data_IF_086828006535
#
_entry.id   IF_086828006535
#
_cell.length_a   1.000
_cell.length_b   1.000
_cell.length_c   1.000
_cell.angle_alpha   90.00
_cell.angle_beta   90.00
_cell.angle_gamma   90.00
#
_symmetry.space_group_name_H-M   'P 1'
#
loop_
_entity.id
_entity.type
_entity.pdbx_description
1 polymer ?
#
# COMPACT_ATOMS: atom_id res chain seq x y z
N UNK A 1 -35.79 -10.60 -4.27
CA UNK A 1 -34.23 -10.85 -3.97
C UNK A 1 -33.30 -9.72 -3.47
N UNK A 2 -32.85 -10.41 -2.13
CA UNK A 2 -31.90 -9.71 -0.67
C UNK A 2 -30.42 -10.86 -0.99
N UNK A 3 -30.18 -11.26 -1.79
CA UNK A 3 -29.02 -12.39 -1.28
C UNK A 3 -27.77 -11.89 -1.25
N UNK A 4 -27.55 -10.67 -1.82
CA UNK A 4 -26.52 -10.15 -2.36
C UNK A 4 -25.58 -9.42 -1.42
N UNK A 5 -26.50 -8.88 -0.02
CA UNK A 5 -26.00 -7.69 0.79
C UNK A 5 -25.38 -9.05 1.61
N UNK A 6 -25.85 -9.68 2.23
CA UNK A 6 -25.37 -10.75 3.12
C UNK A 6 -24.07 -11.81 2.89
N UNK A 7 -23.85 -11.73 1.60
CA UNK A 7 -22.76 -12.45 0.89
C UNK A 7 -21.34 -11.28 1.17
N UNK A 8 -21.46 -10.70 0.26
CA UNK A 8 -20.58 -9.28 0.43
C UNK A 8 -20.46 -8.57 1.73
N UNK A 9 -20.84 -8.38 3.21
CA UNK A 9 -21.05 -8.23 4.17
C UNK A 9 -20.10 -9.39 5.49
N UNK A 10 -20.34 -10.59 4.71
CA UNK A 10 -19.98 -12.01 5.03
C UNK A 10 -18.17 -11.83 4.72
N UNK A 11 -18.03 -11.17 3.23
CA UNK A 11 -16.58 -11.40 2.59
C UNK A 11 -15.94 -10.29 3.25
N UNK A 12 -16.75 -9.24 3.68
CA UNK A 12 -15.92 -8.17 4.63
C UNK A 12 -15.76 -8.38 5.66
N UNK A 13 -16.41 -9.02 6.54
CA UNK A 13 -16.01 -9.66 7.75
C UNK A 13 -15.24 -10.50 8.29
N UNK A 14 -15.11 -11.24 7.14
CA UNK A 14 -14.15 -12.27 6.88
C UNK A 14 -12.40 -11.98 6.64
N UNK A 15 -13.22 -10.86 6.13
CA UNK A 15 -11.67 -10.01 5.45
C UNK A 15 -10.93 -9.43 6.25
N UNK A 16 -11.81 -8.26 6.88
CA UNK A 16 -11.45 -8.05 8.19
C UNK A 16 -10.76 -8.64 9.72
N UNK A 17 -11.59 -9.73 9.78
CA UNK A 17 -10.86 -10.79 10.94
C UNK A 17 -9.33 -10.81 10.32
N UNK A 18 -9.22 -11.05 9.06
CA UNK A 18 -8.24 -11.59 8.63
C UNK A 18 -6.51 -10.24 8.56
N UNK A 19 -6.99 -9.36 8.42
CA UNK A 19 -6.44 -7.86 8.32
C UNK A 19 -5.95 -7.72 10.03
N UNK A 20 -7.00 -7.87 10.58
CA UNK A 20 -7.34 -7.32 12.01
C UNK A 20 -7.05 -5.77 12.18
N UNK A 21 -6.24 -5.46 13.12
CA UNK A 21 -6.58 -3.78 13.94
C UNK A 21 -6.14 -3.30 12.74
N UNK A 22 -6.21 -1.84 12.60
CA UNK A 22 -5.88 -0.70 11.84
C UNK A 22 -4.43 -0.20 12.82
N UNK A 23 -3.27 -0.32 11.67
CA UNK A 23 -2.07 -0.24 12.24
C UNK A 23 -1.85 0.69 11.43
N UNK A 24 -0.50 1.66 11.79
CA UNK A 24 0.21 2.49 10.51
C UNK A 24 0.94 1.65 9.94
N UNK A 25 0.92 1.98 8.74
CA UNK A 25 1.87 1.84 8.05
C UNK A 25 3.18 1.88 8.14
N UNK A 26 3.83 1.03 7.50
CA UNK A 26 5.05 0.34 7.38
C UNK A 26 6.02 0.67 5.81
N UNK A 27 6.84 1.95 6.01
CA UNK A 27 7.90 1.63 4.70
C UNK A 27 9.25 0.92 4.88
N UNK A 28 9.37 0.25 3.99
CA UNK A 28 10.68 -0.81 3.93
C UNK A 28 11.39 -0.83 2.03
N UNK A 29 12.22 -1.39 1.95
CA UNK A 29 13.18 -1.08 0.97
C UNK A 29 12.31 -2.09 0.36
N UNK A 30 12.35 -2.39 -1.26
CA UNK A 30 11.72 -3.67 -2.03
C UNK A 30 12.79 -4.49 -1.63
N UNK A 31 14.10 -4.29 -2.01
CA UNK A 31 14.53 -5.77 -1.36
C UNK A 31 14.34 -6.30 -0.27
N UNK A 32 13.86 -5.47 1.32
CA UNK A 32 13.38 -6.36 2.32
C UNK A 32 12.12 -7.14 2.04
N UNK A 33 11.26 -6.36 1.16
CA UNK A 33 9.66 -7.02 0.71
C UNK A 33 10.25 -8.34 -0.07
N UNK A 34 11.43 -8.07 -0.73
CA UNK A 34 11.89 -9.15 -2.21
C UNK A 34 10.57 -8.54 -2.75
N UNK A 35 10.62 -7.46 -3.47
CA UNK A 35 10.10 -6.83 -4.47
C UNK A 35 10.78 -6.12 -5.32
N UNK A 36 10.82 -5.99 -6.75
CA UNK A 36 11.25 -5.13 -8.02
C UNK A 36 10.68 -3.68 -7.55
N UNK A 37 11.59 -2.92 -6.18
CA UNK A 37 10.70 -1.32 -6.36
C UNK A 37 11.86 -1.05 -5.45
N UNK A 38 12.02 0.37 -4.93
CA UNK A 38 13.22 1.17 -4.20
C UNK A 38 12.09 0.91 -2.88
N UNK A 39 11.06 0.97 -2.29
CA UNK A 39 10.57 1.19 -0.90
C UNK A 39 9.01 0.64 -1.64
N UNK A 40 8.81 -0.18 -0.63
CA UNK A 40 7.36 -0.80 -0.34
C UNK A 40 6.50 -0.34 1.03
N UNK A 41 5.42 0.21 0.74
CA UNK A 41 4.34 0.73 1.78
C UNK A 41 3.48 -0.78 2.20
N UNK A 42 3.46 -1.10 3.46
CA UNK A 42 3.25 -1.99 4.12
C UNK A 42 1.77 -1.38 4.66
N UNK A 43 0.77 -2.10 4.62
CA UNK A 43 -0.65 -1.67 4.68
C UNK A 43 -1.40 -2.19 5.42
N UNK A 44 -2.31 -1.76 6.55
CA UNK A 44 -3.18 -3.01 7.08
C UNK A 44 -4.59 -3.65 5.96
N UNK A 45 -4.36 -2.38 5.34
CA UNK A 45 -5.53 -2.45 4.43
C UNK A 45 -5.46 -1.85 3.20
N UNK A 46 -5.98 -2.42 1.97
CA UNK A 46 -6.08 -1.65 0.98
C UNK A 46 -6.31 -0.13 0.58
N UNK A 47 -5.79 0.72 0.55
CA UNK A 47 -5.63 2.07 0.47
C UNK A 47 -6.55 2.38 -0.96
N UNK A 48 -7.81 3.14 -0.30
CA UNK A 48 -8.20 4.26 -1.58
C UNK A 48 -7.08 4.56 -2.88
N UNK A 49 -7.31 4.94 -4.05
CA UNK A 49 -6.78 5.67 -5.10
C UNK A 49 -5.18 5.12 -5.17
N UNK A 50 -4.83 3.97 -4.12
CA UNK A 50 -3.71 3.30 -3.97
C UNK A 50 -3.23 2.02 -5.52
N UNK A 51 -3.86 2.49 -6.63
CA UNK A 51 -3.51 1.21 -7.93
C UNK A 51 -2.16 1.60 -8.63
N UNK A 52 -2.64 0.39 -9.61
CA UNK A 52 -1.15 0.68 -10.37
C UNK A 52 -1.25 1.43 -11.66
N UNK A 53 -0.12 2.15 -11.32
CA UNK A 53 0.03 3.38 -11.83
C UNK A 53 -0.36 4.75 -11.44
N UNK A 54 -0.55 4.52 -10.53
CA UNK A 54 -0.99 6.25 -9.48
C UNK A 54 0.43 6.78 -8.90
N UNK A 55 0.52 7.81 -9.26
CA UNK A 55 1.54 8.59 -8.41
C UNK A 55 1.27 8.83 -6.54
N UNK A 56 1.94 8.51 -6.37
CA UNK A 56 2.23 8.81 -4.68
C UNK A 56 3.13 9.99 -4.77
N UNK A 57 2.25 11.45 -4.47
CA UNK A 57 3.34 12.46 -3.92
C UNK A 57 3.49 12.68 -2.52
N UNK A 58 5.13 12.48 -2.30
CA UNK A 58 5.58 12.77 -0.68
C UNK A 58 5.66 14.10 -0.51
N UNK A 59 6.80 14.60 0.38
CA UNK A 59 7.27 15.96 0.75
C UNK A 59 7.73 16.43 -0.18
N UNK A 60 9.20 15.34 -0.70
CA UNK A 60 9.98 15.93 -1.34
C UNK A 60 10.45 14.79 -2.82
N UNK A 61 9.83 13.92 -2.73
CA UNK A 61 9.84 13.13 -4.00
C UNK A 61 8.25 12.35 -4.43
N UNK A 62 8.29 11.95 -5.93
CA UNK A 62 7.24 10.97 -5.78
C UNK A 62 7.28 9.79 -6.48
N UNK A 63 6.39 8.74 -6.27
CA UNK A 63 6.60 7.53 -6.58
C UNK A 63 5.79 6.91 -7.20
N UNK A 64 5.97 5.95 -8.32
CA UNK A 64 4.87 5.71 -9.02
C UNK A 64 4.07 4.01 -7.99
N UNK A 65 3.04 3.49 -8.32
CA UNK A 65 2.81 2.88 -7.63
C UNK A 65 3.14 1.12 -8.64
N UNK A 66 3.54 -0.02 -8.42
CA UNK A 66 3.48 -0.94 -8.91
C UNK A 66 2.25 -1.65 -8.94
N UNK A 67 2.02 -3.16 -9.23
CA UNK A 67 1.03 -3.96 -8.59
C UNK A 67 1.10 -4.34 -7.13
N UNK A 68 -0.03 -3.93 -6.55
CA UNK A 68 -0.07 -4.22 -4.90
C UNK A 68 -0.50 -5.71 -4.84
N UNK A 69 0.13 -6.11 -3.82
CA UNK A 69 0.15 -7.31 -3.58
C UNK A 69 0.23 -7.30 -2.38
N UNK A 70 -1.12 -8.99 -1.92
CA UNK A 70 -1.55 -9.01 0.02
C UNK A 70 -0.55 -10.59 0.05
N UNK A 71 0.13 -9.94 1.23
CA UNK A 71 0.54 -11.30 2.01
C UNK A 71 0.38 -11.08 3.56
N UNK A 72 0.36 -12.24 4.24
CA UNK A 72 0.28 -12.51 5.48
C UNK A 72 1.82 -12.26 5.99
N UNK A 73 1.73 -11.49 7.01
CA UNK A 73 3.16 -11.13 7.56
C UNK A 73 2.34 -11.23 9.25
N UNK A 74 3.41 -12.26 9.41
CA UNK A 74 2.77 -11.79 11.55
C UNK A 74 1.73 -12.48 11.69
N UNK A 75 0.73 -13.58 10.85
CA UNK A 75 -0.25 -14.12 10.94
C UNK A 75 -1.60 -13.05 10.31
N UNK A 76 -1.52 -12.10 9.69
CA UNK A 76 -2.03 -11.26 9.12
C UNK A 76 -1.82 -10.74 7.83
N UNK A 77 -3.47 -10.24 7.21
CA UNK A 77 -3.39 -10.09 5.67
C UNK A 77 -2.68 -8.15 6.01
N UNK A 78 -1.74 -7.92 4.99
CA UNK A 78 -1.29 -7.03 4.65
C UNK A 78 -1.05 -6.62 2.79
N UNK A 79 -1.45 -5.46 2.79
CA UNK A 79 -1.34 -5.08 1.38
C UNK A 79 -0.13 -4.56 1.01
N UNK A 80 0.70 -4.79 0.21
CA UNK A 80 2.19 -4.42 -0.04
C UNK A 80 1.88 -3.43 -1.53
N UNK A 81 2.81 -1.86 -1.13
CA UNK A 81 2.62 -1.32 -2.51
C UNK A 81 3.82 -0.78 -2.76
N UNK A 82 4.28 -2.03 -4.10
CA UNK A 82 5.51 -1.26 -4.43
C UNK A 82 5.91 0.03 -5.28
N UNK A 83 7.05 0.62 -4.70
CA UNK A 83 6.50 2.35 -5.27
C UNK A 83 8.10 2.47 -5.77
N UNK A 84 8.44 2.81 -7.44
CA UNK A 84 9.42 3.21 -7.87
C UNK A 84 9.70 4.81 -8.32
N UNK A 85 10.54 5.44 -7.74
CA UNK A 85 10.80 6.48 -7.75
C UNK A 85 10.67 7.41 -9.13
N UNK A 86 9.59 7.98 -9.32
CA UNK A 86 9.23 8.19 -10.28
C UNK A 86 9.93 9.83 -11.08
N UNK A 87 10.73 9.91 -11.84
CA UNK A 87 11.75 11.05 -12.42
C UNK A 87 11.06 11.74 -13.17
N UNK A 88 10.17 11.08 -13.96
CA UNK A 88 10.34 11.44 -15.57
C UNK A 88 9.42 12.83 -15.09
N UNK A 89 9.06 13.82 -16.51
CA UNK A 89 8.05 14.50 -17.30
C UNK A 89 6.62 13.50 -17.64
N UNK A 90 6.33 12.61 -17.08
CA UNK A 90 5.12 12.05 -17.47
C UNK A 90 3.94 12.89 -17.68
N UNK A 91 3.17 12.67 -18.04
CA UNK A 91 2.42 13.23 -17.54
C UNK A 91 1.09 12.33 -16.28
N UNK A 92 0.92 13.16 -15.45
CA UNK A 92 0.48 12.46 -14.07
C UNK A 92 -1.13 12.16 -14.05
N UNK A 93 -1.77 11.16 -14.61
CA UNK A 93 -3.32 11.03 -14.39
C UNK A 93 -3.92 11.06 -13.63
N UNK A 94 -3.12 10.12 -12.60
CA UNK A 94 -3.80 9.54 -11.21
C UNK A 94 -2.80 9.83 -10.44
N UNK A 95 -3.01 10.81 -9.16
CA UNK A 95 -2.12 10.81 -8.23
C UNK A 95 -2.78 10.99 -6.42
N UNK A 96 -2.06 10.60 -5.73
CA UNK A 96 -2.40 10.26 -4.14
C UNK A 96 -1.27 11.22 -3.35
N UNK A 97 -1.86 12.33 -2.44
CA UNK A 97 -0.53 12.53 -1.05
C UNK A 97 -0.35 11.59 -0.23
N UNK A 98 0.72 11.36 0.26
CA UNK A 98 1.10 10.37 1.37
C UNK A 98 2.59 11.26 2.48
N UNK A 99 1.98 10.76 3.57
CA UNK A 99 3.22 11.46 3.89
C UNK A 99 3.72 10.12 4.78
N UNK A 100 5.01 10.11 4.20
CA UNK A 100 5.81 9.17 4.57
C UNK A 100 6.16 8.93 6.01
N UNK A 101 5.52 10.17 6.68
CA UNK A 101 6.64 10.18 8.00
C UNK A 101 7.68 10.63 7.88
N UNK A 102 8.37 11.70 7.96
CA UNK A 102 10.18 12.42 7.77
C UNK A 102 10.61 11.21 7.83
N UNK A 103 11.43 10.69 6.86
CA UNK A 103 12.51 9.63 6.91
C UNK A 103 12.92 9.37 8.12
N UNK A 104 13.13 7.92 8.86
CA UNK A 104 13.67 7.90 10.03
C UNK A 104 15.13 7.83 10.10
N UNK A 105 15.48 9.24 10.47
CA UNK A 105 16.73 9.01 10.86
C UNK A 105 17.59 7.79 11.29
N UNK A 106 19.01 7.84 10.63
CA UNK A 106 19.47 6.33 11.17
C UNK A 106 19.28 6.13 12.59
N UNK A 107 18.88 4.34 12.27
CA UNK A 107 19.53 3.90 13.79
C UNK A 107 19.78 2.54 13.27
N UNK A 108 20.42 1.68 12.15
CA UNK A 108 21.09 0.31 12.59
C UNK A 108 22.03 0.41 12.93
#
# INVERSE_FOLDING_TARGET
>A
RTTGVSRERRARAAREALEGPEMADRVVTGAAARLPADIVVVSARAKPGWTPGTVVIGADRCYRIGTPVERTIAGRLRTLYPLTEHRDHEAIRRSVHYDFGGAAKDNY
#
